data_IF_865293464156
#
_entry.id   IF_865293464156
#
_cell.length_a   1.000
_cell.length_b   1.000
_cell.length_c   1.000
_cell.angle_alpha   90.00
_cell.angle_beta   90.00
_cell.angle_gamma   90.00
#
_symmetry.space_group_name_H-M   'P 1'
#
loop_
_entity.id
_entity.type
_entity.pdbx_description
1 polymer ?
#
# COMPACT_ATOMS: atom_id res chain seq x y z
N UNK A 1 13.69 16.12 -12.17
CA UNK A 1 13.16 14.75 -12.23
C UNK A 1 12.06 14.35 -11.21
N UNK A 2 11.34 13.12 -11.48
CA UNK A 2 9.80 13.73 -10.11
C UNK A 2 10.51 12.45 -10.01
N UNK A 3 9.81 11.58 -8.61
CA UNK A 3 10.10 10.91 -7.59
C UNK A 3 9.54 9.77 -7.27
N UNK A 4 9.24 8.38 -7.68
CA UNK A 4 8.39 7.54 -7.09
C UNK A 4 9.15 7.03 -5.53
N UNK A 5 8.49 7.13 -4.86
CA UNK A 5 8.45 6.98 -3.26
C UNK A 5 7.34 6.04 -3.11
N UNK A 6 8.43 4.97 -2.75
CA UNK A 6 7.89 3.22 -1.77
C UNK A 6 8.01 3.73 -0.38
N UNK A 7 6.67 3.14 -0.32
CA UNK A 7 5.88 2.76 1.53
C UNK A 7 6.14 0.90 1.39
N UNK A 8 7.28 0.45 1.75
CA UNK A 8 6.93 -1.01 1.42
C UNK A 8 6.70 -1.55 2.78
N UNK A 9 6.09 -3.18 2.54
CA UNK A 9 5.65 -3.96 3.52
C UNK A 9 6.66 -4.17 4.82
N UNK A 10 6.45 -4.97 5.77
CA UNK A 10 7.66 -4.90 6.51
C UNK A 10 8.40 -6.13 5.65
N UNK A 11 9.79 -6.20 6.46
CA UNK A 11 11.18 -6.83 5.27
C UNK A 11 11.20 -8.19 6.52
N UNK A 12 9.68 -8.83 7.08
CA UNK A 12 10.12 -10.00 7.77
C UNK A 12 11.02 -10.90 7.05
N UNK A 13 12.07 -11.82 8.23
CA UNK A 13 12.78 -12.47 7.25
C UNK A 13 11.83 -13.95 7.25
N UNK A 14 12.22 -14.96 6.26
CA UNK A 14 11.05 -15.86 5.96
C UNK A 14 10.08 -15.57 5.22
N UNK A 15 9.95 -14.53 4.25
CA UNK A 15 8.53 -13.88 4.29
C UNK A 15 8.96 -13.31 2.61
N UNK A 16 8.35 -13.51 2.04
CA UNK A 16 8.16 -13.07 0.35
C UNK A 16 8.64 -11.09 0.32
N UNK A 17 7.61 -10.39 1.71
CA UNK A 17 7.55 -9.07 2.05
C UNK A 17 9.31 -8.71 2.16
N UNK A 18 10.12 -9.45 2.15
CA UNK A 18 11.42 -9.34 3.10
C UNK A 18 12.37 -9.38 1.26
N UNK A 19 12.23 -9.82 0.34
CA UNK A 19 12.56 -9.96 -0.83
C UNK A 19 11.95 -8.72 -1.53
N UNK A 20 10.55 -8.68 -1.49
CA UNK A 20 10.08 -7.46 -2.13
C UNK A 20 10.44 -6.22 -1.95
N UNK A 21 10.85 -5.96 -0.40
CA UNK A 21 11.83 -5.02 0.20
C UNK A 21 12.91 -4.39 -0.73
N UNK A 22 13.52 -5.44 -0.70
CA UNK A 22 14.92 -5.30 -1.77
C UNK A 22 14.79 -5.30 -3.43
N UNK A 23 13.84 -5.94 -3.99
CA UNK A 23 13.99 -5.92 -5.16
C UNK A 23 12.82 -5.00 -5.63
N UNK A 24 11.69 -4.79 -5.31
CA UNK A 24 11.10 -3.19 -6.41
C UNK A 24 11.82 -2.34 -6.40
N UNK A 25 12.24 -2.06 -5.02
CA UNK A 25 13.21 -0.54 -5.64
C UNK A 25 14.26 -0.83 -6.80
N UNK A 26 15.73 -2.08 -6.91
CA UNK A 26 15.90 -2.04 -8.01
C UNK A 26 15.21 -2.09 -8.84
N UNK A 27 14.39 -3.26 -9.17
CA UNK A 27 13.34 -3.87 -10.40
C UNK A 27 13.28 -2.12 -10.79
N UNK A 28 12.75 -1.20 -10.50
CA UNK A 28 12.23 -0.11 -10.49
C UNK A 28 12.95 0.80 -11.36
N UNK A 29 14.33 0.73 -10.47
CA UNK A 29 15.40 1.64 -11.15
C UNK A 29 16.22 0.79 -12.34
N UNK A 30 15.71 -0.04 -12.45
CA UNK A 30 16.50 -0.78 -13.76
C UNK A 30 15.82 -0.41 -14.98
N UNK A 31 14.16 -0.71 -14.63
CA UNK A 31 12.96 -0.19 -15.86
C UNK A 31 12.83 0.88 -15.95
N UNK A 32 12.55 2.05 -14.98
CA UNK A 32 11.96 3.23 -14.91
C UNK A 32 12.84 4.19 -14.89
N UNK A 33 13.42 5.34 -16.23
CA UNK A 33 14.63 5.90 -16.13
C UNK A 33 14.44 7.38 -15.99
N UNK A 34 13.39 7.49 -15.89
CA UNK A 34 12.80 9.07 -16.02
C UNK A 34 12.25 9.27 -14.56
N UNK A 35 12.55 8.40 -13.49
CA UNK A 35 12.08 8.61 -12.17
C UNK A 35 13.00 8.60 -11.22
N UNK A 36 13.65 9.28 -9.71
CA UNK A 36 14.22 8.78 -9.04
C UNK A 36 13.29 7.76 -8.14
N UNK A 37 14.14 6.52 -7.81
CA UNK A 37 13.41 5.65 -6.70
C UNK A 37 13.94 5.79 -5.42
N UNK A 38 13.07 6.31 -4.39
CA UNK A 38 13.31 6.38 -3.08
C UNK A 38 12.70 5.62 -2.16
N UNK A 39 12.74 4.69 -1.24
CA UNK A 39 12.16 3.75 -0.09
C UNK A 39 11.75 4.17 0.83
N UNK A 40 10.57 4.67 1.58
CA UNK A 40 10.63 5.14 2.75
C UNK A 40 10.76 3.94 3.94
N UNK A 41 11.97 4.42 4.50
CA UNK A 41 12.92 3.52 5.54
C UNK A 41 12.42 3.65 6.83
N UNK A 42 11.92 3.24 8.05
CA UNK A 42 11.87 3.51 9.16
C UNK A 42 12.35 2.19 9.74
N UNK A 43 12.58 2.52 11.10
CA UNK A 43 13.13 1.43 11.88
C UNK A 43 12.33 0.83 12.98
N UNK A 44 12.08 -0.51 13.49
CA UNK A 44 11.48 -1.29 14.29
C UNK A 44 10.42 -2.06 13.09
N UNK A 45 11.19 -3.06 12.59
CA UNK A 45 10.43 -4.22 12.07
C UNK A 45 9.60 -4.89 13.56
N UNK A 46 8.55 -5.68 13.31
CA UNK A 46 8.24 -6.86 14.21
C UNK A 46 8.84 -8.11 14.36
N UNK A 47 9.25 -8.15 15.39
CA UNK A 47 10.21 -9.73 15.82
C UNK A 47 9.32 -11.09 16.05
N UNK A 48 7.59 -10.23 16.84
CA UNK A 48 7.10 -11.12 17.17
C UNK A 48 5.89 -11.27 16.45
N UNK A 49 4.98 -12.23 16.26
CA UNK A 49 3.37 -12.66 15.82
C UNK A 49 2.65 -12.55 16.52
N UNK A 50 1.32 -11.89 16.65
CA UNK A 50 0.19 -12.67 17.23
C UNK A 50 0.13 -13.87 17.26
N UNK A 51 -0.45 -14.46 18.20
CA UNK A 51 -1.13 -15.61 18.03
C UNK A 51 -1.84 -16.06 16.97
N UNK A 52 -1.45 -17.24 16.28
CA UNK A 52 -2.28 -17.48 15.31
C UNK A 52 -2.55 -16.65 13.64
N UNK A 53 -1.72 -15.68 13.86
CA UNK A 53 -1.80 -14.38 12.78
C UNK A 53 -0.23 -14.72 11.93
N UNK A 54 -0.33 -14.47 10.97
CA UNK A 54 1.04 -14.22 10.06
C UNK A 54 1.91 -13.17 10.51
N UNK A 55 1.14 -12.15 11.33
CA UNK A 55 2.40 -10.62 11.21
C UNK A 55 1.14 -10.13 13.31
N UNK A 56 2.45 -9.61 13.52
CA UNK A 56 2.30 -8.92 14.64
C UNK A 56 1.14 -7.65 14.90
N UNK A 57 0.05 -7.94 14.60
CA UNK A 57 -0.82 -7.07 14.45
C UNK A 57 -1.27 -5.83 15.24
N UNK A 58 -0.30 -5.45 16.31
CA UNK A 58 -0.35 -4.41 17.35
C UNK A 58 0.86 -3.46 16.81
N UNK A 59 2.41 -4.29 16.57
CA UNK A 59 3.56 -3.31 16.16
C UNK A 59 3.17 -3.23 14.78
N UNK A 60 2.87 -4.34 13.74
CA UNK A 60 2.77 -3.77 11.86
C UNK A 60 2.45 -2.14 12.22
N UNK A 61 0.99 -1.96 12.98
CA UNK A 61 0.68 -0.20 12.40
C UNK A 61 1.86 0.35 13.67
N UNK A 62 2.85 0.42 14.84
CA UNK A 62 3.58 1.04 14.77
C UNK A 62 4.69 1.64 13.70
N UNK A 63 4.84 0.28 13.01
CA UNK A 63 5.56 0.32 11.82
C UNK A 63 5.32 1.35 10.91
N UNK A 64 3.99 1.08 10.39
CA UNK A 64 2.95 1.71 9.22
C UNK A 64 2.77 3.33 9.86
N UNK A 65 2.54 3.61 10.91
CA UNK A 65 2.14 4.96 11.71
C UNK A 65 3.76 5.62 11.39
N UNK A 66 4.90 5.03 11.74
CA UNK A 66 6.34 5.65 11.38
C UNK A 66 6.67 6.27 10.03
N UNK A 67 5.84 5.16 9.25
CA UNK A 67 5.85 5.48 7.55
C UNK A 67 4.86 6.48 7.52
N UNK A 68 4.16 6.45 7.93
CA UNK A 68 3.29 7.88 7.88
C UNK A 68 3.58 9.20 8.35
N UNK A 69 4.15 9.37 9.62
CA UNK A 69 5.22 10.49 10.13
C UNK A 69 6.31 10.71 8.93
N UNK A 70 6.73 9.67 8.25
CA UNK A 70 8.20 10.09 7.74
C UNK A 70 7.20 10.76 6.57
N UNK A 71 6.12 10.19 5.79
CA UNK A 71 5.68 10.75 4.39
C UNK A 71 4.82 12.05 4.91
N UNK A 72 4.68 12.40 5.83
CA UNK A 72 4.12 14.08 6.26
C UNK A 72 4.92 14.71 6.31
N UNK A 73 6.28 14.19 7.14
CA UNK A 73 7.48 15.16 7.04
C UNK A 73 7.88 15.27 5.74
N UNK A 74 8.12 14.32 4.73
CA UNK A 74 8.22 14.62 3.27
C UNK A 74 7.54 15.85 2.67
N UNK A 75 6.03 16.35 2.52
CA UNK A 75 5.43 17.15 2.58
C UNK A 75 5.73 18.45 3.13
N UNK A 76 5.66 18.57 4.47
CA UNK A 76 6.13 19.11 5.14
C UNK A 76 7.75 20.24 4.84
N UNK A 77 8.20 19.34 4.62
CA UNK A 77 9.75 19.70 4.38
C UNK A 77 10.02 20.36 2.79
N UNK A 78 8.43 20.10 1.88
CA UNK A 78 8.52 19.99 0.20
C UNK A 78 8.97 19.68 -0.63
N UNK A 79 9.61 18.47 -0.14
CA UNK A 79 10.09 16.94 -0.71
C UNK A 79 9.46 16.68 -2.23
N UNK A 80 7.89 16.54 -2.01
CA UNK A 80 6.68 16.27 -2.50
C UNK A 80 7.01 16.72 -4.05
N UNK A 81 6.41 16.77 -4.89
CA UNK A 81 6.16 17.49 -6.13
C UNK A 81 5.23 17.17 -6.85
N UNK A 82 4.68 17.99 -7.47
CA UNK A 82 4.08 17.76 -8.66
C UNK A 82 4.25 16.73 -9.86
N UNK A 83 3.34 15.39 -10.10
CA UNK A 83 3.83 14.32 -10.75
C UNK A 83 5.00 13.07 -10.27
N UNK A 84 5.15 13.18 -8.83
CA UNK A 84 5.39 12.33 -7.92
C UNK A 84 4.66 11.42 -8.09
N UNK A 85 4.89 10.16 -8.12
CA UNK A 85 4.37 8.91 -7.54
C UNK A 85 4.58 8.08 -6.41
N UNK A 86 3.38 7.55 -5.54
CA UNK A 86 3.48 6.85 -4.32
C UNK A 86 3.04 5.32 -4.61
N UNK A 87 4.28 4.30 -4.33
CA UNK A 87 3.95 2.90 -4.40
C UNK A 87 3.87 2.44 -3.09
N UNK A 88 2.48 1.71 -2.76
CA UNK A 88 2.39 1.16 -1.24
C UNK A 88 2.10 0.42 -0.97
N UNK A 89 3.12 -0.71 -0.91
CA UNK A 89 2.92 -2.37 -1.50
C UNK A 89 2.04 -3.11 -0.48
N UNK A 90 1.50 -2.34 0.40
CA UNK A 90 -0.02 -2.86 0.86
C UNK A 90 -0.96 -1.95 1.32
N UNK A 91 -2.09 -1.89 0.64
CA UNK A 91 -3.24 -1.24 0.69
C UNK A 91 -3.45 -1.12 1.92
N UNK A 92 -3.25 -1.73 3.41
CA UNK A 92 -4.08 -1.46 4.38
C UNK A 92 -2.80 -0.84 5.09
N UNK A 93 -2.71 0.46 4.66
CA UNK A 93 -1.54 1.31 4.99
C UNK A 93 -2.70 2.57 5.21
N UNK A 94 -2.73 3.19 6.61
CA UNK A 94 -2.82 4.22 6.33
C UNK A 94 -2.38 5.50 5.91
N UNK A 95 -1.20 5.71 5.34
CA UNK A 95 -0.48 6.57 4.59
C UNK A 95 -1.37 7.14 3.09
N UNK A 96 -1.77 5.92 2.84
CA UNK A 96 -2.52 5.94 1.59
C UNK A 96 -3.55 7.37 1.83
N UNK A 97 -4.37 7.53 2.73
CA UNK A 97 -5.35 8.63 2.99
C UNK A 97 -4.95 9.55 3.64
N UNK A 98 -3.49 9.66 4.32
CA UNK A 98 -3.19 10.60 4.34
C UNK A 98 -2.58 11.47 3.73
N UNK A 99 -1.78 10.66 2.83
CA UNK A 99 -1.40 10.96 1.05
C UNK A 99 -2.03 12.29 0.36
N UNK A 100 -3.63 11.54 0.22
CA UNK A 100 -4.13 11.94 -0.23
C UNK A 100 -4.70 13.50 -0.04
N UNK A 101 -5.26 13.36 1.29
CA UNK A 101 -5.74 13.99 1.49
C UNK A 101 -4.46 15.61 1.66
N UNK A 102 -3.11 14.88 2.29
CA UNK A 102 -2.27 16.25 2.23
C UNK A 102 -2.04 16.70 0.63
N UNK A 103 -2.18 16.05 -0.31
CA UNK A 103 -1.58 16.35 -1.60
C UNK A 103 -3.24 17.11 -2.37
N UNK A 104 -4.45 16.96 -1.92
CA UNK A 104 -5.24 17.85 -2.42
C UNK A 104 -5.56 19.14 -1.30
N UNK A 105 -5.15 19.01 0.15
CA UNK A 105 -5.32 20.63 0.57
C UNK A 105 -4.08 21.53 0.07
N UNK A 106 -2.75 20.43 -0.07
CA UNK A 106 -1.61 21.43 -0.61
C UNK A 106 -1.71 21.81 -1.82
N UNK A 107 -2.46 21.29 -2.83
CA UNK A 107 -2.55 21.62 -4.42
C UNK A 107 -1.85 21.17 -5.09
N UNK A 108 -0.84 19.67 -4.46
CA UNK A 108 -0.24 18.74 -4.77
C UNK A 108 -0.05 17.70 -6.38
N UNK A 109 -0.08 17.39 -7.23
CA UNK A 109 -0.73 16.46 -8.10
C UNK A 109 0.21 15.47 -7.89
N UNK A 110 -0.08 14.06 -7.34
CA UNK A 110 0.56 12.86 -6.94
C UNK A 110 -0.37 11.36 -7.59
N UNK A 111 0.36 10.65 -7.75
CA UNK A 111 -0.06 9.04 -8.62
C UNK A 111 0.09 8.39 -7.10
N UNK A 112 -1.22 7.87 -6.55
CA UNK A 112 -0.88 6.84 -5.69
C UNK A 112 -1.17 5.52 -6.19
N UNK A 113 -0.30 4.00 -6.11
CA UNK A 113 -0.47 2.67 -6.45
C UNK A 113 -0.49 2.47 -5.35
N UNK A 114 -1.54 1.38 -5.20
CA UNK A 114 -1.77 0.75 -3.99
C UNK A 114 -1.55 -0.81 -4.07
N UNK A 115 -0.53 -1.98 -3.85
CA UNK A 115 -0.97 -3.29 -4.00
C UNK A 115 -2.00 -4.01 -3.01
N UNK A 116 -3.14 -4.82 -3.39
CA UNK A 116 -3.72 -5.31 -2.16
C UNK A 116 -3.19 -6.79 -2.01
N UNK A 117 -3.07 -7.74 -0.91
CA UNK A 117 -2.97 -8.64 -0.48
C UNK A 117 -3.76 -9.52 0.09
N UNK A 118 -4.72 -8.90 1.00
CA UNK A 118 -5.65 -9.46 1.83
C UNK A 118 -6.66 -8.48 2.22
N UNK A 119 -7.63 -8.55 2.76
CA UNK A 119 -8.59 -7.26 3.10
C UNK A 119 -9.83 -8.25 3.76
N UNK A 120 -10.88 -7.34 5.13
CA UNK A 120 -12.10 -7.75 4.60
C UNK A 120 -13.20 -8.36 4.37
N UNK A 121 -12.69 -8.23 2.88
CA UNK A 121 -13.92 -8.39 1.44
C UNK A 121 -13.24 -9.74 1.34
N UNK A 122 -11.92 -10.76 1.80
CA UNK A 122 -12.12 -11.92 1.52
C UNK A 122 -12.34 -12.83 2.80
N UNK A 123 -13.69 -13.57 2.58
CA UNK A 123 -14.46 -14.39 3.92
C UNK A 123 -13.14 -15.38 4.29
N UNK A 124 -12.32 -15.90 3.29
CA UNK A 124 -11.27 -17.00 3.79
C UNK A 124 -10.18 -16.27 4.33
N UNK A 125 -9.91 -14.70 4.69
CA UNK A 125 -8.79 -14.31 5.28
C UNK A 125 -8.80 -13.88 6.33
N UNK A 126 -8.01 -14.02 7.35
CA UNK A 126 -7.81 -13.31 8.79
C UNK A 126 -8.65 -12.50 9.04
N UNK A 127 -8.32 -11.46 7.78
CA UNK A 127 -9.29 -10.07 8.24
C UNK A 127 -10.84 -10.21 8.06
N UNK A 128 -10.93 -10.15 6.75
CA UNK A 128 -12.62 -10.91 6.45
C UNK A 128 -13.15 -11.99 7.55
N UNK A 129 -12.04 -12.70 8.40
CA UNK A 129 -12.80 -13.53 9.69
C UNK A 129 -13.04 -12.90 11.17
N UNK A 130 -12.32 -11.74 11.13
CA UNK A 130 -12.17 -10.81 12.06
C UNK A 130 -12.66 -9.84 12.47
N UNK A 131 -12.66 -8.97 11.71
CA UNK A 131 -13.08 -7.46 11.25
C UNK A 131 -14.27 -7.57 11.38
N UNK A 132 -14.73 -6.49 11.52
CA UNK A 132 -16.49 -6.06 11.87
C UNK A 132 -16.21 -5.08 10.11
N UNK A 133 -17.55 -5.79 9.56
CA UNK A 133 -17.91 -5.26 8.02
C UNK A 133 -18.17 -3.82 7.62
N UNK A 134 -19.07 -3.36 9.15
CA UNK A 134 -19.50 -2.28 9.13
C UNK A 134 -18.29 -0.72 9.14
N UNK A 135 -17.44 -0.98 9.75
CA UNK A 135 -16.39 -0.12 9.54
C UNK A 135 -15.47 -0.24 8.26
N UNK A 136 -14.81 -1.81 8.27
CA UNK A 136 -14.02 -2.17 7.43
C UNK A 136 -14.15 -2.11 5.48
N UNK A 137 -15.25 -2.28 5.54
CA UNK A 137 -15.77 -2.40 3.92
C UNK A 137 -15.77 -0.76 3.68
N UNK A 138 -16.32 0.33 4.31
CA UNK A 138 -16.58 1.27 3.54
C UNK A 138 -14.64 1.96 3.98
N UNK A 139 -13.96 1.89 5.02
CA UNK A 139 -12.82 1.91 4.78
C UNK A 139 -12.08 1.14 3.41
N UNK A 140 -12.29 0.32 2.97
CA UNK A 140 -11.60 -0.25 1.93
C UNK A 140 -11.70 0.24 0.67
N UNK A 141 -13.29 0.83 0.58
CA UNK A 141 -13.79 1.51 -0.27
C UNK A 141 -13.24 2.90 -0.54
N UNK A 142 -12.64 3.72 0.70
CA UNK A 142 -11.97 4.43 0.90
C UNK A 142 -11.06 4.78 0.74
N UNK A 143 -9.89 3.78 0.37
CA UNK A 143 -8.64 3.29 0.08
C UNK A 143 -8.91 3.12 -1.43
N UNK A 144 -9.33 2.28 -1.94
CA UNK A 144 -9.67 2.37 -3.53
C UNK A 144 -9.91 3.74 -4.05
N UNK A 145 -10.66 4.21 -3.56
CA UNK A 145 -10.87 5.45 -4.25
C UNK A 145 -9.84 6.71 -3.98
N UNK A 146 -9.02 6.23 -2.90
CA UNK A 146 -8.06 7.43 -2.82
C UNK A 146 -6.53 7.04 -3.62
N UNK A 147 -6.47 5.68 -4.40
CA UNK A 147 -5.69 5.60 -5.13
C UNK A 147 -6.42 5.66 -6.60
N UNK A 148 -5.15 6.00 -7.47
CA UNK A 148 -5.32 6.32 -8.88
C UNK A 148 -5.18 4.76 -9.50
N UNK A 149 -4.73 3.74 -8.95
CA UNK A 149 -4.19 2.65 -9.54
C UNK A 149 -4.09 1.43 -8.25
N UNK A 150 -4.86 -0.06 -8.45
CA UNK A 150 -4.60 -0.79 -7.50
C UNK A 150 -4.96 -1.93 -8.07
N UNK A 151 -3.85 -2.61 -7.54
CA UNK A 151 -3.12 -4.29 -8.19
C UNK A 151 -3.54 -5.30 -6.87
N UNK A 152 -4.02 -6.23 -8.05
CA UNK A 152 -4.43 -7.37 -7.70
C UNK A 152 -3.33 -8.80 -8.10
N UNK A 153 -3.07 -9.73 -7.30
CA UNK A 153 -2.31 -10.55 -7.95
C UNK A 153 -3.06 -11.70 -8.68
N UNK A 154 -4.19 -11.54 -8.29
CA UNK A 154 -4.86 -12.61 -10.00
C UNK A 154 -6.43 -12.17 -10.05
N UNK A 155 -6.97 -12.44 -11.12
CA UNK A 155 -8.55 -11.99 -11.48
C UNK A 155 -9.37 -12.38 -10.54
N UNK A 156 -8.83 -13.20 -9.77
CA UNK A 156 -9.99 -13.81 -8.81
C UNK A 156 -9.91 -13.16 -7.67
N UNK A 157 -8.92 -12.66 -7.38
CA UNK A 157 -8.63 -11.65 -6.13
C UNK A 157 -9.36 -10.00 -6.40
N UNK A 158 -9.34 -9.91 -7.37
CA UNK A 158 -9.66 -8.77 -8.12
C UNK A 158 -11.46 -8.56 -8.26
N UNK A 159 -11.70 -9.42 -8.45
CA UNK A 159 -13.08 -9.86 -8.81
C UNK A 159 -13.76 -10.43 -7.74
N UNK A 160 -13.17 -10.90 -7.27
CA UNK A 160 -13.19 -11.13 -5.44
C UNK A 160 -14.02 -9.80 -4.65
N UNK A 161 -13.12 -8.74 -5.09
CA UNK A 161 -12.87 -7.38 -4.30
C UNK A 161 -13.99 -6.51 -5.06
N UNK A 162 -14.21 -6.19 -6.01
CA UNK A 162 -15.09 -5.86 -6.78
C UNK A 162 -16.67 -6.02 -6.30
N UNK A 163 -16.51 -7.35 -6.24
CA UNK A 163 -17.74 -7.83 -6.12
C UNK A 163 -18.76 -7.75 -4.30
N UNK A 164 -17.48 -8.33 -3.71
CA UNK A 164 -17.91 -7.94 -1.93
C UNK A 164 -17.92 -7.01 -1.50
N UNK A 165 -17.20 -5.60 -2.21
CA UNK A 165 -17.03 -4.36 -1.68
C UNK A 165 -18.15 -3.46 -2.59
N UNK A 166 -19.18 -4.30 -3.65
CA UNK A 166 -19.78 -3.78 -4.51
C UNK A 166 -19.39 -2.12 -5.13
N UNK A 167 -18.36 -2.18 -5.63
CA UNK A 167 -17.13 -1.64 -6.43
C UNK A 167 -18.18 -1.31 -7.98
N UNK A 168 -18.42 0.24 -7.77
CA UNK A 168 -19.18 0.12 -9.59
C UNK A 168 -18.23 0.90 -10.82
N UNK A 169 -17.46 1.79 -10.02
CA UNK A 169 -16.19 1.51 -10.80
C UNK A 169 -15.22 1.20 -10.82
N UNK A 170 -14.65 0.00 -11.52
CA UNK A 170 -13.53 -0.86 -11.40
C UNK A 170 -12.42 -0.57 -12.57
N UNK A 171 -12.69 1.01 -13.06
CA UNK A 171 -11.41 1.25 -14.12
C UNK A 171 -9.93 1.34 -13.49
N UNK A 172 -9.77 1.44 -11.67
CA UNK A 172 -8.59 1.41 -11.43
C UNK A 172 -8.41 -0.02 -10.70
N UNK A 173 -8.94 -0.93 -11.20
CA UNK A 173 -8.77 -2.02 -10.56
C UNK A 173 -7.55 -2.80 -11.58
N UNK A 174 -6.70 -3.23 -11.52
CA UNK A 174 -5.93 -4.02 -12.65
C UNK A 174 -5.57 -5.24 -11.85
N UNK A 175 -4.81 -6.52 -12.82
CA UNK A 175 -4.10 -7.30 -12.15
C UNK A 175 -2.56 -7.57 -12.49
N UNK A 176 -1.63 -7.37 -11.66
CA UNK A 176 -0.65 -7.45 -11.61
C UNK A 176 -0.15 -8.91 -12.69
N UNK A 177 0.07 -8.63 -13.82
CA UNK A 177 0.52 -9.97 -14.37
C UNK A 177 2.16 -10.21 -13.93
N UNK A 178 2.66 -10.93 -13.66
CA UNK A 178 3.37 -10.98 -13.32
C UNK A 178 5.18 -10.67 -13.06
N UNK A 179 4.58 -9.92 -11.34
CA UNK A 179 5.47 -9.26 -10.48
C UNK A 179 6.49 -9.85 -10.46
N UNK A 180 6.47 -11.21 -10.15
CA UNK A 180 7.46 -12.02 -9.38
C UNK A 180 7.16 -13.46 -10.04
N UNK A 181 8.21 -13.69 -10.78
CA UNK A 181 8.49 -15.10 -11.01
C UNK A 181 9.95 -15.04 -10.50
#
# INVERSE_FOLDING_TARGET
>A
MNTIWIIPLEPIDQRYTKQWYHHIPLYLAEKIQNFSITQIEVEGIPETRTPGAFLDFAYTNVYKAKQLAAVAGLFSDNKIKNGDKFLVTDAWNPSILSIKYMAELLNINVEIHAIWHAGSYDPTDILGLKMNKSWSYPTEVAIYNACDYNYFATEFHRDMFIKNLSITNDSKAYQVNHIIT
#
